data_IF_170110074339
#
_entry.id   IF_170110074339
#
_cell.length_a   1.000
_cell.length_b   1.000
_cell.length_c   1.000
_cell.angle_alpha   90.00
_cell.angle_beta   90.00
_cell.angle_gamma   90.00
#
_symmetry.space_group_name_H-M   'P 1'
#
loop_
_entity.id
_entity.type
_entity.pdbx_description
1 polymer ?
#
# COMPACT_ATOMS: atom_id res chain seq x y z
N UNK A 1 -14.44 -3.49 38.65
CA UNK A 1 -13.55 -4.16 37.65
C UNK A 1 -13.61 -4.90 36.37
N UNK A 2 -13.91 -4.41 35.59
CA UNK A 2 -14.19 -4.75 34.06
C UNK A 2 -13.60 -4.82 33.45
N UNK A 3 -12.54 -5.62 33.28
CA UNK A 3 -11.84 -5.58 32.03
C UNK A 3 -12.45 -5.87 30.30
N UNK A 4 -12.77 -4.99 29.67
CA UNK A 4 -13.04 -5.23 28.38
C UNK A 4 -12.07 -6.59 27.68
N UNK A 5 -12.56 -7.84 27.39
CA UNK A 5 -11.99 -8.46 26.81
C UNK A 5 -11.98 -7.89 25.35
N UNK A 6 -10.90 -8.00 25.02
CA UNK A 6 -10.51 -7.32 23.58
C UNK A 6 -11.04 -8.31 22.43
N UNK A 7 -11.81 -7.56 21.36
CA UNK A 7 -12.76 -8.43 20.26
C UNK A 7 -11.25 -8.85 19.48
N UNK A 8 -11.66 -10.38 19.86
CA UNK A 8 -10.92 -11.14 18.76
C UNK A 8 -12.03 -11.06 17.50
N UNK A 9 -11.23 -10.86 16.18
CA UNK A 9 -11.87 -11.33 14.75
C UNK A 9 -12.87 -9.89 14.65
N UNK A 10 -12.79 -9.55 13.70
CA UNK A 10 -13.16 -9.40 12.00
C UNK A 10 -12.76 -8.32 11.37
N UNK A 11 -12.25 -8.44 9.72
CA UNK A 11 -12.08 -7.47 8.68
C UNK A 11 -10.51 -6.64 9.02
N UNK A 12 -9.95 -7.22 7.56
CA UNK A 12 -9.16 -6.84 6.56
C UNK A 12 -9.07 -5.15 6.98
N UNK A 13 -8.61 -4.76 7.81
CA UNK A 13 -8.08 -3.02 8.39
C UNK A 13 -7.09 -3.13 7.80
N UNK A 14 -7.46 -2.66 6.21
CA UNK A 14 -6.98 -1.23 5.60
C UNK A 14 -6.72 -0.18 6.59
N UNK A 15 -5.47 -0.43 7.67
CA UNK A 15 -5.14 0.96 8.35
C UNK A 15 -4.07 1.58 6.94
N UNK A 16 -4.12 2.87 7.12
CA UNK A 16 -3.37 3.23 6.24
C UNK A 16 -2.09 3.30 7.38
N UNK A 17 -1.09 2.69 7.71
CA UNK A 17 -0.06 2.73 8.80
C UNK A 17 0.16 4.38 7.67
N UNK A 18 -0.06 5.24 8.97
CA UNK A 18 0.24 6.85 8.57
C UNK A 18 1.90 6.04 8.30
N UNK A 19 1.97 6.83 7.03
CA UNK A 19 3.22 6.52 6.21
C UNK A 19 3.53 5.68 4.94
N UNK A 20 2.54 5.06 4.75
CA UNK A 20 2.46 4.21 3.56
C UNK A 20 1.59 4.77 2.43
N UNK A 21 2.27 5.05 1.47
CA UNK A 21 1.30 6.11 0.23
C UNK A 21 0.88 4.94 -0.05
N UNK A 22 -0.52 5.13 -0.65
CA UNK A 22 -1.18 3.70 -1.32
C UNK A 22 -0.69 3.58 -2.51
N UNK A 23 -1.36 2.26 -3.23
CA UNK A 23 -1.47 2.26 -5.11
C UNK A 23 -1.35 3.83 -5.87
N UNK A 24 -0.75 4.34 -6.55
CA UNK A 24 -0.62 5.28 -7.24
C UNK A 24 -1.36 5.60 -8.81
N UNK A 25 -1.19 3.85 -8.81
CA UNK A 25 -1.81 3.93 -10.47
C UNK A 25 -3.66 3.49 -10.36
N UNK A 26 -4.00 2.82 -9.21
CA UNK A 26 -5.56 2.53 -8.76
C UNK A 26 -6.47 3.57 -7.60
N UNK A 27 -5.16 3.66 -7.13
CA UNK A 27 -6.06 4.95 -6.01
C UNK A 27 -6.19 4.53 -4.95
N UNK A 28 -5.68 2.98 -4.79
CA UNK A 28 -6.47 2.60 -3.91
C UNK A 28 -5.43 2.23 -2.24
N UNK A 29 -5.90 2.28 -1.06
CA UNK A 29 -5.11 2.19 0.07
C UNK A 29 -4.15 1.37 -0.28
N UNK A 30 -2.96 1.77 0.92
CA UNK A 30 -2.14 0.59 1.16
C UNK A 30 -2.68 -0.46 1.66
N UNK A 31 -2.08 -1.50 1.36
CA UNK A 31 -2.78 -2.82 2.06
C UNK A 31 -1.61 -4.07 2.15
N UNK A 32 -1.15 -4.50 3.25
CA UNK A 32 -0.24 -5.15 3.92
C UNK A 32 -0.53 -6.46 3.44
N UNK A 33 -1.94 -6.87 2.46
CA UNK A 33 -1.78 -7.73 1.94
C UNK A 33 -1.44 -8.06 0.35
N UNK A 34 -1.27 -6.91 0.03
CA UNK A 34 -0.62 -6.68 -1.35
C UNK A 34 1.20 -7.46 -1.32
N UNK A 35 1.56 -8.33 -1.97
CA UNK A 35 2.48 -9.17 -2.16
C UNK A 35 3.25 -8.63 -3.68
N UNK A 36 2.16 -7.69 -4.54
CA UNK A 36 3.39 -7.02 -4.87
C UNK A 36 4.34 -6.11 -5.10
N UNK A 37 5.29 -5.87 -5.14
CA UNK A 37 5.76 -4.28 -4.58
C UNK A 37 7.30 -4.22 -5.67
N UNK A 38 7.42 -2.90 -5.61
CA UNK A 38 8.91 -2.55 -6.60
C UNK A 38 9.67 -1.81 -5.68
N UNK A 39 11.17 -1.78 -6.31
CA UNK A 39 11.91 -0.50 -5.31
C UNK A 39 12.38 0.10 -6.68
N UNK A 40 12.39 1.59 -6.11
CA UNK A 40 12.25 2.53 -6.87
C UNK A 40 13.12 3.87 -6.14
N UNK A 41 14.34 3.69 -6.27
CA UNK A 41 15.27 5.16 -5.71
C UNK A 41 15.42 5.00 -4.33
N UNK A 42 15.51 3.20 -3.57
CA UNK A 42 15.53 3.19 -2.72
C UNK A 42 14.23 2.98 -1.87
N UNK A 43 12.95 3.28 -2.37
CA UNK A 43 11.25 3.31 -1.80
C UNK A 43 10.70 2.10 -1.74
N UNK A 44 10.14 1.51 -1.24
CA UNK A 44 9.13 0.27 -1.77
C UNK A 44 7.65 0.82 -1.76
N UNK A 45 7.35 0.87 -3.28
CA UNK A 45 6.18 1.01 -3.56
C UNK A 45 5.44 -0.39 -3.54
N UNK A 46 4.22 -0.75 -3.18
CA UNK A 46 3.32 -1.64 -3.16
C UNK A 46 2.58 -1.57 -4.12
N UNK A 47 1.99 -2.77 -4.67
CA UNK A 47 0.49 -2.57 -5.57
C UNK A 47 -0.42 -3.39 -5.24
N UNK A 48 -1.21 -3.10 -4.97
CA UNK A 48 -2.68 -3.87 -5.59
C UNK A 48 -2.69 -5.28 -6.56
N UNK A 49 -2.40 -5.09 -7.42
CA UNK A 49 -1.74 -6.07 -8.40
C UNK A 49 -0.79 -5.84 -9.10
N UNK A 50 -0.02 -6.94 -10.15
CA UNK A 50 0.77 -7.26 -11.18
C UNK A 50 0.39 -6.37 -12.30
N UNK A 51 -0.49 -5.73 -12.69
CA UNK A 51 -0.94 -4.95 -13.70
C UNK A 51 -0.29 -3.30 -13.03
N UNK A 52 -0.96 -2.92 -12.12
CA UNK A 52 -0.68 -1.53 -11.37
C UNK A 52 0.90 -1.94 -11.13
N UNK A 53 1.59 -3.22 -10.92
CA UNK A 53 2.86 -2.85 -10.65
C UNK A 53 3.12 -2.29 -12.60
N UNK A 54 3.25 -3.39 -13.09
CA UNK A 54 3.39 -2.93 -14.71
C UNK A 54 3.52 -1.62 -14.58
N UNK A 55 1.66 -0.98 -14.68
CA UNK A 55 2.09 0.52 -15.35
C UNK A 55 2.89 1.58 -14.31
N UNK A 56 3.07 1.19 -13.26
CA UNK A 56 4.07 1.81 -12.72
C UNK A 56 5.47 1.50 -13.38
N UNK A 57 5.82 0.11 -13.89
CA UNK A 57 7.07 -0.07 -14.25
C UNK A 57 7.42 0.97 -15.71
N UNK A 58 5.89 0.89 -16.26
CA UNK A 58 5.73 1.64 -17.67
C UNK A 58 6.64 3.58 -17.16
N UNK A 59 6.23 3.98 -15.64
CA UNK A 59 6.19 5.61 -15.99
C UNK A 59 6.90 5.88 -14.71
N UNK A 60 7.80 4.76 -13.95
CA UNK A 60 7.60 4.49 -12.76
C UNK A 60 7.96 6.09 -11.63
N UNK A 61 9.15 6.95 -12.83
CA UNK A 61 9.10 8.57 -12.24
C UNK A 61 7.78 9.47 -12.26
N UNK A 62 6.52 9.19 -12.78
CA UNK A 62 5.00 9.74 -13.09
C UNK A 62 4.91 9.44 -11.76
N UNK A 63 4.59 8.12 -11.06
CA UNK A 63 3.59 7.54 -10.26
C UNK A 63 4.57 7.88 -8.77
N UNK A 64 5.79 7.76 -8.69
CA UNK A 64 7.23 7.65 -7.75
C UNK A 64 6.71 9.87 -7.12
N UNK A 65 6.64 10.43 -8.46
CA UNK A 65 6.73 11.68 -7.83
C UNK A 65 4.81 12.21 -7.31
N UNK A 66 4.18 11.25 -7.82
CA UNK A 66 2.93 11.43 -6.91
C UNK A 66 2.80 10.85 -5.43
N UNK A 67 3.72 9.95 -5.06
CA UNK A 67 3.99 9.40 -4.07
C UNK A 67 4.98 10.30 -3.54
N UNK A 68 5.83 11.14 -3.93
CA UNK A 68 6.77 12.23 -3.04
C UNK A 68 7.61 11.35 -2.77
N UNK A 69 8.31 10.60 -3.70
CA UNK A 69 9.49 9.40 -3.93
C UNK A 69 10.51 10.26 -4.90
#
# INVERSE_FOLDING_TARGET
MSTVTQPAEDTTALQPIAGKVGDPVCGMPYDTTYHEFSVYKNDTVHFCSLTCKRVFDKNPEKYAAKLGL
#
